data_IF_742034262998
#
_entry.id   IF_742034262998
#
_cell.length_a   1.000
_cell.length_b   1.000
_cell.length_c   1.000
_cell.angle_alpha   90.00
_cell.angle_beta   90.00
_cell.angle_gamma   90.00
#
_symmetry.space_group_name_H-M   'P 1'
#
loop_
_entity.id
_entity.type
_entity.pdbx_description
1 polymer ?
#
# COMPACT_ATOMS: atom_id res chain seq x y z
N UNK A 1 10.08 -18.62 -17.04
CA UNK A 1 9.14 -19.50 -16.30
C UNK A 1 8.69 -18.43 -15.18
N UNK A 2 7.58 -18.11 -15.35
CA UNK A 2 7.04 -17.15 -15.06
C UNK A 2 6.25 -17.32 -13.41
N UNK A 3 6.84 -16.74 -12.80
CA UNK A 3 6.37 -16.43 -11.12
C UNK A 3 5.05 -16.10 -10.98
N UNK A 4 4.10 -16.68 -10.03
CA UNK A 4 2.72 -16.55 -10.28
C UNK A 4 2.56 -15.01 -9.52
N UNK A 5 2.07 -13.90 -10.19
CA UNK A 5 1.43 -12.89 -9.53
C UNK A 5 0.81 -13.21 -8.45
N UNK A 6 1.14 -12.76 -7.45
CA UNK A 6 -0.09 -12.71 -6.46
C UNK A 6 -0.52 -11.45 -6.24
N UNK A 7 -1.84 -11.16 -6.93
CA UNK A 7 -2.35 -10.24 -7.05
C UNK A 7 -2.68 -9.53 -5.46
N UNK A 8 -2.50 -9.25 -4.83
CA UNK A 8 -2.65 -8.86 -3.17
C UNK A 8 -4.21 -8.24 -3.74
N UNK A 9 -5.32 -8.82 -3.88
CA UNK A 9 -6.80 -9.04 -3.86
C UNK A 9 -7.10 -8.92 -2.52
N UNK A 10 -7.38 -7.71 -1.92
CA UNK A 10 -8.23 -7.74 -0.30
C UNK A 10 -9.60 -6.70 -0.67
N UNK A 11 -10.17 -7.04 -1.88
CA UNK A 11 -11.93 -6.03 -1.82
C UNK A 11 -12.81 -7.46 -2.14
N UNK A 12 -13.09 -7.12 -0.41
CA UNK A 12 -14.58 -8.38 -0.67
C UNK A 12 -14.56 -7.85 0.70
N UNK A 13 -15.35 -6.95 1.33
CA UNK A 13 -16.74 -7.14 2.26
C UNK A 13 -17.53 -5.82 2.27
N UNK A 14 -18.64 -5.50 2.12
CA UNK A 14 -19.45 -4.43 1.89
C UNK A 14 -19.77 -3.39 3.09
N UNK A 15 -19.62 -2.38 3.01
CA UNK A 15 -21.64 -1.17 3.78
C UNK A 15 -20.85 -0.97 5.13
N UNK A 16 -20.24 0.23 5.73
CA UNK A 16 -20.85 1.33 6.45
C UNK A 16 -19.99 2.26 6.47
N UNK A 17 -21.50 3.46 6.42
CA UNK A 17 -20.97 4.82 6.70
C UNK A 17 -19.61 5.81 6.12
N UNK A 18 -20.45 6.27 5.27
CA UNK A 18 -18.78 7.29 4.47
C UNK A 18 -18.56 8.37 5.81
N UNK A 19 -17.48 7.78 6.32
CA UNK A 19 -17.14 8.82 7.26
C UNK A 19 -16.15 9.79 6.48
N UNK A 20 -16.29 11.00 6.41
CA UNK A 20 -15.34 11.73 5.38
C UNK A 20 -13.77 10.97 5.64
N UNK A 21 -13.23 10.56 4.33
CA UNK A 21 -12.15 10.04 4.53
C UNK A 21 -11.04 10.99 5.50
N UNK A 22 -10.42 9.82 6.25
CA UNK A 22 -10.05 10.99 7.50
C UNK A 22 -8.14 11.59 6.39
N UNK A 23 -7.99 12.55 6.51
CA UNK A 23 -7.00 13.57 5.62
C UNK A 23 -5.49 12.49 5.77
N UNK A 24 -5.23 11.45 6.27
CA UNK A 24 -4.14 10.48 6.59
C UNK A 24 -4.32 9.90 5.51
N UNK A 25 -5.47 8.97 5.69
CA UNK A 25 -5.99 8.08 4.42
C UNK A 25 -5.92 8.58 2.85
N UNK A 26 -6.76 9.88 2.80
CA UNK A 26 -6.42 10.81 1.53
C UNK A 26 -4.86 10.79 0.99
N UNK A 27 -4.32 10.97 2.33
CA UNK A 27 -2.44 11.13 1.98
C UNK A 27 -1.96 9.76 1.41
N UNK A 28 -1.97 8.92 2.39
CA UNK A 28 -1.73 7.44 1.75
C UNK A 28 -1.79 6.99 0.41
N UNK A 29 -3.52 7.28 0.42
CA UNK A 29 -3.60 6.87 -1.19
C UNK A 29 -3.09 7.37 -1.95
N UNK A 30 -3.05 9.49 -1.68
CA UNK A 30 -1.76 10.05 -3.17
C UNK A 30 -0.66 9.37 -2.99
N UNK A 31 -0.05 8.75 -1.78
CA UNK A 31 1.04 8.54 -2.28
C UNK A 31 1.27 7.33 -2.48
N UNK A 32 0.54 6.30 -2.35
CA UNK A 32 0.74 5.26 -3.17
C UNK A 32 0.37 5.30 -4.41
N UNK A 33 -0.77 5.83 -4.83
CA UNK A 33 -0.85 5.98 -6.19
C UNK A 33 0.21 7.11 -6.76
N UNK A 34 1.07 8.10 -6.61
CA UNK A 34 2.17 8.23 -6.58
C UNK A 34 3.64 7.31 -7.04
N UNK A 35 3.85 6.45 -6.39
CA UNK A 35 4.88 5.99 -6.21
C UNK A 35 4.40 4.62 -7.27
N UNK A 36 3.78 4.09 -7.18
CA UNK A 36 3.04 3.40 -8.39
C UNK A 36 3.18 3.86 -10.00
N UNK A 37 2.88 5.20 -9.54
CA UNK A 37 3.46 6.17 -11.46
C UNK A 37 4.40 5.94 -11.60
N UNK A 38 5.77 5.96 -10.46
CA UNK A 38 7.23 5.55 -10.64
C UNK A 38 7.39 4.97 -10.62
N UNK A 39 6.55 3.79 -10.99
CA UNK A 39 7.28 2.33 -11.56
C UNK A 39 7.51 1.40 -10.15
N UNK A 40 7.07 1.89 -8.94
CA UNK A 40 7.22 1.22 -7.24
C UNK A 40 6.03 0.13 -7.43
N UNK A 41 5.85 -0.65 -7.13
CA UNK A 41 5.30 -1.81 -6.85
C UNK A 41 5.12 -1.77 -5.10
N UNK A 42 3.93 -1.52 -4.78
CA UNK A 42 3.39 -1.14 -3.29
C UNK A 42 3.49 -3.14 -2.83
N UNK A 43 3.68 -3.32 -1.79
CA UNK A 43 3.83 -4.33 -0.99
C UNK A 43 3.48 -4.89 0.38
N UNK A 44 3.20 -3.57 1.12
CA UNK A 44 2.09 -3.71 1.66
C UNK A 44 1.81 -2.11 2.74
N UNK A 45 0.96 -1.92 3.19
CA UNK A 45 0.32 -0.62 3.76
C UNK A 45 0.00 -0.44 4.96
N UNK A 46 0.01 0.55 6.01
CA UNK A 46 -0.23 0.70 7.14
C UNK A 46 0.43 -0.81 7.90
N UNK A 47 1.89 -1.06 7.58
CA UNK A 47 2.76 -2.50 8.21
C UNK A 47 2.73 -1.98 9.90
N UNK A 48 2.27 -3.03 10.73
CA UNK A 48 2.78 -2.95 12.21
C UNK A 48 3.77 -4.03 12.30
N UNK A 49 4.46 -3.84 13.25
CA UNK A 49 5.62 -4.97 13.98
C UNK A 49 5.93 -4.54 15.16
N UNK A 50 6.78 -5.41 15.50
CA UNK A 50 6.86 -5.29 17.42
C UNK A 50 7.84 -4.04 17.57
N UNK A 51 8.70 -3.45 16.68
CA UNK A 51 9.32 -2.39 16.65
C UNK A 51 8.70 -1.03 16.55
N UNK A 52 7.16 -1.31 15.53
CA UNK A 52 6.79 0.51 15.51
C UNK A 52 5.77 0.01 14.10
N UNK A 53 5.43 0.81 13.40
CA UNK A 53 4.99 1.07 12.14
C UNK A 53 5.40 1.73 10.97
N UNK A 54 5.26 1.66 10.27
CA UNK A 54 5.40 2.00 8.55
C UNK A 54 4.53 2.35 7.75
N UNK A 55 4.09 3.34 6.73
CA UNK A 55 2.84 3.22 6.38
C UNK A 55 3.17 2.79 5.03
N UNK A 56 4.02 2.41 3.95
CA UNK A 56 4.59 1.94 2.99
C UNK A 56 5.30 1.35 2.90
N UNK A 57 5.74 0.13 2.53
CA UNK A 57 6.30 -0.52 1.99
C UNK A 57 6.23 -0.75 0.21
N UNK A 58 7.07 -1.06 -0.09
CA UNK A 58 7.12 -0.79 -1.68
C UNK A 58 8.72 -1.78 -2.47
N UNK A 59 8.75 -1.71 -3.72
CA UNK A 59 9.85 -2.56 -4.53
C UNK A 59 10.27 -1.81 -5.54
N UNK A 60 11.04 -0.94 -5.50
CA UNK A 60 12.24 -0.48 -6.69
C UNK A 60 13.10 -1.69 -7.34
N UNK A 61 12.51 -2.90 -8.44
CA UNK A 61 13.50 -3.63 -8.92
C UNK A 61 13.71 -4.34 -7.96
N UNK A 62 15.16 -4.21 -7.27
CA UNK A 62 15.57 -4.99 -6.18
C UNK A 62 15.68 -4.28 -4.61
N UNK A 63 15.19 -3.21 -4.69
CA UNK A 63 15.37 -2.44 -3.28
C UNK A 63 13.78 -2.25 -3.18
N UNK A 64 14.03 -2.63 -1.68
CA UNK A 64 12.86 -2.46 -0.60
C UNK A 64 12.79 -0.98 -0.31
N UNK A 65 11.88 0.00 -0.11
CA UNK A 65 11.62 1.14 -0.07
C UNK A 65 10.98 1.26 0.99
N UNK A 66 10.98 1.96 1.96
CA UNK A 66 9.89 2.97 3.32
C UNK A 66 9.65 3.83 3.17
N UNK A 67 8.41 4.40 3.32
CA UNK A 67 7.93 5.48 3.42
C UNK A 67 7.05 5.94 4.73
#
# INVERSE_FOLDING_TARGET
MTIHRQVYDKDSTAGAGERPATPGLLAERLAAAFLERNGLSILARNYRCRGGEVDLICEDRQVLVFV
#
